data_IF_731049162458
#
_entry.id   IF_731049162458
#
_cell.length_a   1.000
_cell.length_b   1.000
_cell.length_c   1.000
_cell.angle_alpha   90.00
_cell.angle_beta   90.00
_cell.angle_gamma   90.00
#
_symmetry.space_group_name_H-M   'P 1'
#
loop_
_entity.id
_entity.type
_entity.pdbx_description
1 polymer ?
#
# COMPACT_ATOMS: atom_id res chain seq x y z
N UNK A 1 -14.69 7.69 -18.00
CA UNK A 1 -13.93 7.32 -16.56
C UNK A 1 -12.25 6.91 -16.32
N UNK A 2 -11.06 7.51 -16.23
CA UNK A 2 -9.14 7.35 -16.93
C UNK A 2 -9.42 6.07 -16.97
N UNK A 3 -8.57 5.90 -17.98
CA UNK A 3 -7.59 4.64 -17.98
C UNK A 3 -6.12 4.73 -17.29
N UNK A 4 -6.05 6.30 -17.09
CA UNK A 4 -5.04 7.06 -16.34
C UNK A 4 -4.66 6.94 -15.31
N UNK A 5 -5.93 6.41 -14.45
CA UNK A 5 -6.16 6.20 -13.05
C UNK A 5 -5.90 5.08 -12.45
N UNK A 6 -6.13 3.93 -13.03
CA UNK A 6 -5.81 2.34 -13.64
C UNK A 6 -4.47 2.30 -13.62
N UNK A 7 -3.74 2.45 -14.44
CA UNK A 7 -2.48 2.49 -14.80
C UNK A 7 -1.41 2.92 -13.27
N UNK A 8 -1.86 4.29 -12.78
CA UNK A 8 -1.24 4.41 -11.84
C UNK A 8 -1.07 3.71 -10.33
N UNK A 9 -2.26 3.13 -10.14
CA UNK A 9 -2.73 2.22 -9.29
C UNK A 9 -1.71 0.87 -9.58
N UNK A 10 -2.15 0.10 -10.48
CA UNK A 10 -1.48 -1.15 -10.66
C UNK A 10 0.04 -0.43 -10.44
N UNK A 11 1.01 0.38 -11.00
CA UNK A 11 2.03 0.78 -10.60
C UNK A 11 2.69 1.06 -9.03
N UNK A 12 1.76 1.96 -8.72
CA UNK A 12 1.57 1.91 -7.03
C UNK A 12 1.37 0.55 -6.34
N UNK A 13 0.79 -0.49 -6.81
CA UNK A 13 0.43 -1.98 -6.29
C UNK A 13 1.88 -2.73 -6.53
N UNK A 14 2.59 -2.55 -7.70
CA UNK A 14 3.93 -3.40 -8.30
C UNK A 14 4.99 -3.01 -7.28
N UNK A 15 4.96 -1.02 -7.48
CA UNK A 15 6.14 -0.77 -6.35
C UNK A 15 5.95 -1.36 -4.80
N UNK A 16 4.67 -1.29 -4.30
CA UNK A 16 4.43 -2.31 -2.68
C UNK A 16 4.84 -3.80 -3.15
N UNK A 17 4.46 -4.42 -4.18
CA UNK A 17 5.15 -5.66 -3.87
C UNK A 17 6.46 -5.87 -4.13
N UNK A 18 7.00 -4.87 -4.44
CA UNK A 18 8.59 -4.49 -4.77
C UNK A 18 9.23 -4.25 -3.02
N UNK A 19 8.30 -3.54 -2.40
CA UNK A 19 8.94 -3.28 -1.03
C UNK A 19 9.00 -4.36 -0.30
N UNK A 20 7.50 -5.14 0.14
CA UNK A 20 7.08 -6.14 1.36
C UNK A 20 7.82 -7.69 0.07
N UNK A 21 7.81 -7.61 -0.83
CA UNK A 21 7.61 -8.78 -1.30
C UNK A 21 6.10 -9.08 -1.85
N UNK A 22 6.04 -10.41 -2.75
CA UNK A 22 4.93 -10.31 -3.59
C UNK A 22 3.79 -11.12 -1.99
N UNK A 23 4.44 -12.19 -1.66
CA UNK A 23 3.68 -12.26 -0.79
C UNK A 23 3.14 -11.75 0.63
N UNK A 24 4.19 -10.78 1.50
CA UNK A 24 3.61 -9.92 2.36
C UNK A 24 2.64 -8.83 2.12
N UNK A 25 3.51 -8.56 0.82
CA UNK A 25 2.01 -8.21 0.54
C UNK A 25 0.34 -8.02 0.07
N UNK A 26 0.36 -9.27 -0.30
CA UNK A 26 -0.97 -9.98 -0.87
C UNK A 26 -1.50 -10.14 0.68
N UNK A 27 -0.38 -10.73 1.76
CA UNK A 27 -1.25 -10.87 2.82
C UNK A 27 -1.86 -9.49 3.80
N UNK A 28 -0.88 -8.64 3.38
CA UNK A 28 -1.41 -6.99 4.21
C UNK A 28 -2.34 -6.91 3.35
N UNK A 29 -2.69 -6.57 2.06
CA UNK A 29 -4.00 -6.02 1.21
C UNK A 29 -5.06 -7.00 1.82
N UNK A 30 -5.04 -8.23 1.92
CA UNK A 30 -6.24 -9.03 2.16
C UNK A 30 -6.58 -8.49 3.52
N UNK A 31 -5.84 -8.68 4.95
CA UNK A 31 -5.71 -7.77 5.96
C UNK A 31 -6.62 -6.13 5.74
N UNK A 32 -6.45 -5.52 4.75
CA UNK A 32 -6.66 -3.83 4.64
C UNK A 32 -7.93 -3.98 3.96
N UNK A 33 -8.05 -5.31 3.25
CA UNK A 33 -9.47 -4.91 2.58
C UNK A 33 -10.74 -5.64 3.38
N UNK A 34 -10.75 -6.49 4.42
CA UNK A 34 -11.19 -6.78 5.71
C UNK A 34 -11.51 -5.46 6.44
N UNK A 35 -10.27 -4.77 6.67
CA UNK A 35 -10.75 -3.74 7.93
C UNK A 35 -11.67 -2.55 6.96
N UNK A 36 -11.71 -2.44 6.07
CA UNK A 36 -12.13 -1.41 4.78
C UNK A 36 -13.64 -2.02 4.60
N UNK A 37 -13.58 -3.20 4.22
CA UNK A 37 -14.74 -3.91 4.42
C UNK A 37 -15.30 -3.39 5.41
N UNK A 38 -15.17 -4.30 6.82
CA UNK A 38 -15.82 -3.32 7.70
C UNK A 38 -16.28 -2.41 8.56
N UNK A 39 -15.55 -1.32 7.96
CA UNK A 39 -15.56 0.36 8.30
C UNK A 39 -16.22 1.32 7.09
N UNK A 40 -16.32 0.37 5.87
CA UNK A 40 -17.37 1.08 5.14
C UNK A 40 -16.87 2.06 3.96
N UNK A 41 -15.14 1.94 3.78
CA UNK A 41 -14.44 3.11 2.87
C UNK A 41 -13.70 2.04 1.38
N UNK A 42 -12.94 3.26 0.69
CA UNK A 42 -11.50 2.49 -0.35
C UNK A 42 -10.27 2.49 0.36
N UNK A 43 -9.42 1.46 0.12
CA UNK A 43 -8.52 1.70 0.02
C UNK A 43 -7.91 3.14 -1.23
N UNK A 44 -7.11 3.46 -0.63
CA UNK A 44 -6.52 4.31 -1.33
C UNK A 44 -4.60 3.81 -1.80
N UNK A 45 -4.15 3.66 -2.64
CA UNK A 45 -2.82 3.64 -2.62
C UNK A 45 -2.50 4.93 -3.75
N UNK A 46 -1.13 5.22 -3.27
CA UNK A 46 -0.26 6.36 -3.86
C UNK A 46 1.00 6.29 -4.12
N UNK A 47 2.09 6.52 -5.27
CA UNK A 47 3.21 6.65 -4.84
C UNK A 47 3.73 7.72 -5.18
N UNK A 48 4.42 7.95 -4.60
CA UNK A 48 5.53 9.30 -4.32
C UNK A 48 7.05 8.86 -4.74
N UNK A 49 7.96 9.02 -5.53
CA UNK A 49 8.51 8.50 -5.68
C UNK A 49 9.48 6.93 -5.06
N UNK A 50 10.03 6.61 -4.34
CA UNK A 50 10.18 5.81 -3.91
C UNK A 50 9.57 5.18 -2.66
N UNK A 51 8.71 6.09 -1.90
CA UNK A 51 7.57 5.95 -1.07
C UNK A 51 6.43 5.40 -1.55
N UNK A 52 5.86 4.20 -0.62
CA UNK A 52 4.33 4.05 -1.19
C UNK A 52 3.51 4.43 -0.08
N UNK A 53 2.51 5.05 -0.42
CA UNK A 53 1.35 5.61 0.72
C UNK A 53 0.30 4.66 0.42
N UNK A 54 -0.07 3.89 1.46
CA UNK A 54 -1.62 3.55 1.18
C UNK A 54 -2.18 4.66 2.60
N UNK A 55 -3.84 4.88 2.29
CA UNK A 55 -4.71 5.11 2.75
C UNK A 55 -5.62 4.88 3.09
N UNK A 56 -6.04 4.84 4.28
CA UNK A 56 -6.85 3.56 4.90
C UNK A 56 -7.91 4.26 5.95
N UNK A 57 -9.27 4.45 5.42
CA UNK A 57 -10.62 4.63 6.05
C UNK A 57 -10.93 3.95 6.91
N UNK A 58 -10.78 4.37 8.30
CA UNK A 58 -10.95 3.21 9.53
C UNK A 58 -11.44 4.13 10.45
N UNK A 59 -13.06 3.92 10.87
CA UNK A 59 -13.83 4.35 11.54
C UNK A 59 -13.67 5.84 11.73
N UNK A 60 -14.13 6.80 10.36
CA UNK A 60 -14.08 7.75 9.87
C UNK A 60 -12.84 8.31 9.93
N UNK A 61 -11.57 7.80 10.47
CA UNK A 61 -10.72 7.91 10.56
C UNK A 61 -9.37 7.56 9.10
N UNK A 62 -9.17 9.08 8.77
CA UNK A 62 -8.11 8.39 7.58
C UNK A 62 -7.32 8.28 8.34
N UNK A 63 -6.23 6.97 7.82
CA UNK A 63 -4.92 6.58 8.21
C UNK A 63 -3.91 6.65 6.95
N UNK A 64 -3.27 7.41 6.64
CA UNK A 64 -2.00 7.03 5.76
C UNK A 64 -0.36 6.33 6.65
N UNK A 65 -0.14 5.41 5.47
CA UNK A 65 0.84 4.08 6.19
C UNK A 65 1.57 4.36 4.94
N UNK A 66 2.46 4.54 5.33
CA UNK A 66 3.82 4.98 4.11
C UNK A 66 5.18 4.00 4.60
N UNK A 67 5.27 3.45 3.36
CA UNK A 67 6.05 1.81 2.93
C UNK A 67 7.34 2.56 1.93
N UNK A 68 8.73 2.26 2.68
CA UNK A 68 9.98 3.07 1.78
C UNK A 68 10.63 1.72 1.88
N UNK A 69 11.47 1.01 0.74
CA UNK A 69 12.31 0.41 0.24
C UNK A 69 13.70 1.11 1.29
N UNK A 70 13.66 0.31 2.70
CA UNK A 70 15.33 0.54 3.53
C UNK A 70 16.51 -0.89 2.76
N UNK A 71 16.91 0.15 1.99
CA UNK A 71 18.33 -0.58 1.58
C UNK A 71 18.83 -1.09 3.37
N UNK A 72 18.90 -2.50 3.26
CA UNK A 72 19.16 -2.58 4.94
C UNK A 72 20.78 -2.78 4.48
N UNK A 73 21.63 -1.93 5.45
CA UNK A 73 22.90 -2.14 6.33
C UNK A 73 22.62 -2.91 7.29
N UNK A 74 22.27 -4.16 8.03
CA UNK A 74 22.54 -4.92 8.75
C UNK A 74 22.82 -6.07 8.75
N UNK A 75 24.17 -5.86 7.95
CA UNK A 75 25.22 -7.06 8.51
C UNK A 75 25.73 -6.30 10.03
N UNK A 76 24.83 -7.31 10.85
CA UNK A 76 25.41 -7.87 12.19
C UNK A 76 25.43 -8.79 11.94
N UNK A 77 27.46 -8.53 12.06
CA UNK A 77 28.74 -9.91 12.56
C UNK A 77 28.16 -10.92 13.12
#
# INVERSE_FOLDING_TARGET
MSEREDDRVAKSIEAFKKILGPEAADAFMGALKIIVHKNGGKIGISQVGDIVKLHLPINGTGVDVSFQKTSDPQKTS
#
